data_IF_481867883681
#
_entry.id   IF_481867883681
#
_cell.length_a   1.000
_cell.length_b   1.000
_cell.length_c   1.000
_cell.angle_alpha   90.00
_cell.angle_beta   90.00
_cell.angle_gamma   90.00
#
_symmetry.space_group_name_H-M   'P 1'
#
loop_
_entity.id
_entity.type
_entity.pdbx_description
1 polymer ?
#
# COMPACT_ATOMS: atom_id res chain seq x y z
N UNK A 1 -19.82 29.89 8.06
CA UNK A 1 -19.92 28.55 8.71
C UNK A 1 -20.22 27.31 8.04
N UNK A 2 -19.10 26.54 8.20
CA UNK A 2 -18.64 25.73 7.24
C UNK A 2 -19.62 24.19 7.81
N UNK A 3 -19.93 23.22 6.78
CA UNK A 3 -20.36 22.13 7.11
C UNK A 3 -20.64 21.05 5.77
N UNK A 4 -19.51 20.18 5.19
CA UNK A 4 -19.26 19.36 4.73
C UNK A 4 -20.67 18.60 3.29
N UNK A 5 -20.49 19.01 2.66
CA UNK A 5 -20.72 18.28 1.13
C UNK A 5 -20.14 16.72 1.21
N UNK A 6 -20.81 15.58 2.24
CA UNK A 6 -20.36 14.57 2.09
C UNK A 6 -21.50 13.96 0.95
N UNK A 7 -20.61 13.65 -0.37
CA UNK A 7 -20.99 13.04 -1.30
C UNK A 7 -21.57 11.61 -1.26
N UNK A 8 -23.02 11.62 -0.71
CA UNK A 8 -23.85 10.60 -0.57
C UNK A 8 -23.60 9.85 -1.57
N UNK A 9 -22.71 8.55 -2.07
CA UNK A 9 -23.01 7.73 -3.17
C UNK A 9 -24.54 6.72 -2.69
N UNK A 10 -25.29 7.13 -3.49
CA UNK A 10 -26.51 6.13 -4.06
C UNK A 10 -26.18 5.40 -4.13
N UNK A 11 -26.08 4.52 -3.60
CA UNK A 11 -25.52 2.67 -3.60
C UNK A 11 -27.04 2.52 -4.13
N UNK A 12 -27.18 2.35 -5.41
CA UNK A 12 -27.88 1.46 -6.11
C UNK A 12 -28.03 0.07 -5.98
N UNK A 13 -28.59 -0.40 -4.64
CA UNK A 13 -28.10 -2.02 -4.94
C UNK A 13 -28.87 -2.76 -5.96
N UNK A 14 -28.04 -3.13 -6.77
CA UNK A 14 -27.78 -4.25 -7.48
C UNK A 14 -27.54 -5.54 -6.76
N UNK A 15 -28.73 -6.91 -5.86
CA UNK A 15 -28.23 -7.63 -5.63
C UNK A 15 -28.14 -8.76 -6.84
N UNK A 16 -26.66 -8.61 -6.75
CA UNK A 16 -25.82 -9.58 -7.90
C UNK A 16 -25.45 -10.79 -7.25
N UNK A 17 -26.54 -11.48 -6.60
CA UNK A 17 -26.07 -13.25 -6.02
C UNK A 17 -24.99 -13.90 -6.93
N UNK A 18 -23.68 -13.66 -6.50
CA UNK A 18 -22.41 -14.54 -8.04
C UNK A 18 -21.74 -15.39 -6.63
N UNK A 19 -22.33 -16.48 -7.10
CA UNK A 19 -22.24 -17.81 -7.07
C UNK A 19 -20.27 -17.78 -6.90
N UNK A 20 -19.57 -18.21 -5.85
CA UNK A 20 -18.51 -18.13 -5.91
C UNK A 20 -17.76 -19.61 -6.61
N UNK A 21 -17.18 -19.35 -7.82
CA UNK A 21 -16.36 -20.20 -8.04
C UNK A 21 -15.00 -19.27 -8.41
N UNK A 22 -13.88 -19.85 -7.91
CA UNK A 22 -12.39 -18.89 -8.11
C UNK A 22 -12.33 -18.33 -9.04
N UNK A 23 -12.03 -17.56 -9.37
CA UNK A 23 -11.42 -16.62 -10.23
C UNK A 23 -9.60 -16.67 -9.71
N UNK A 24 -9.01 -17.66 -10.66
CA UNK A 24 -7.62 -18.13 -10.49
C UNK A 24 -6.86 -16.54 -10.77
N UNK A 25 -6.35 -15.75 -9.97
CA UNK A 25 -5.53 -15.11 -9.93
C UNK A 25 -4.03 -15.57 -11.19
N UNK A 26 -4.03 -15.00 -13.18
CA UNK A 26 -2.95 -15.11 -13.25
C UNK A 26 -2.53 -14.05 -13.22
N UNK A 27 -1.44 -13.72 -12.38
CA UNK A 27 -1.03 -12.63 -12.65
C UNK A 27 -0.14 -12.13 -13.85
N UNK A 28 -0.68 -11.76 -15.08
CA UNK A 28 0.69 -10.75 -15.78
C UNK A 28 -0.40 -9.26 -16.14
N UNK A 29 0.81 -8.72 -15.15
CA UNK A 29 1.07 -7.33 -15.32
C UNK A 29 0.25 -6.19 -15.87
N UNK A 30 -1.07 -6.46 -16.01
CA UNK A 30 -2.05 -5.59 -16.35
C UNK A 30 -3.33 -5.59 -16.25
N UNK A 31 -3.16 -5.27 -14.59
CA UNK A 31 -3.96 -5.12 -13.49
C UNK A 31 -5.56 -3.98 -13.84
N UNK A 32 -4.88 -3.29 -14.94
CA UNK A 32 -6.35 -2.14 -15.62
C UNK A 32 -6.76 -3.18 -17.20
N UNK A 33 -5.84 -3.83 -17.59
CA UNK A 33 -5.91 -4.25 -19.15
C UNK A 33 -6.80 -5.33 -18.97
N UNK A 34 -6.86 -5.91 -17.65
CA UNK A 34 -7.37 -7.01 -17.54
C UNK A 34 -9.11 -7.09 -16.65
N UNK A 35 -9.09 -5.86 -16.03
CA UNK A 35 -10.59 -5.77 -15.54
C UNK A 35 -11.20 -4.87 -16.57
N UNK A 36 -10.53 -4.05 -17.60
CA UNK A 36 -11.55 -3.52 -19.09
C UNK A 36 -11.59 -4.62 -19.70
N UNK A 37 -10.99 -5.68 -19.91
CA UNK A 37 -10.98 -6.91 -21.00
C UNK A 37 -12.38 -7.92 -20.38
N UNK A 38 -12.27 -7.45 -18.91
CA UNK A 38 -13.01 -8.76 -18.76
C UNK A 38 -15.00 -7.81 -18.40
N UNK A 39 -14.56 -6.56 -18.44
CA UNK A 39 -15.95 -5.68 -18.32
C UNK A 39 -16.63 -5.01 -19.86
N UNK A 40 -15.25 -5.12 -20.93
CA UNK A 40 -15.89 -5.51 -22.30
C UNK A 40 -16.79 -6.70 -22.79
N UNK A 41 -16.22 -8.00 -21.99
CA UNK A 41 -16.80 -9.27 -22.08
C UNK A 41 -17.93 -9.01 -21.65
N UNK A 42 -18.27 -8.74 -20.45
CA UNK A 42 -20.10 -8.49 -19.99
C UNK A 42 -20.86 -7.35 -20.80
N UNK A 43 -20.43 -6.27 -21.14
CA UNK A 43 -20.64 -5.57 -22.24
C UNK A 43 -21.10 -5.95 -23.62
N UNK A 44 -19.96 -6.79 -24.03
CA UNK A 44 -20.47 -7.52 -25.20
C UNK A 44 -22.00 -8.48 -25.44
N UNK A 45 -22.18 -8.70 -23.69
CA UNK A 45 -23.03 -10.26 -23.77
C UNK A 45 -24.13 -9.20 -22.96
N UNK A 46 -24.28 -7.73 -23.16
CA UNK A 46 -25.42 -7.13 -23.00
C UNK A 46 -25.93 -6.72 -20.83
N UNK A 47 -24.71 -7.56 -20.47
CA UNK A 47 -24.92 -7.97 -19.17
C UNK A 47 -24.71 -6.83 -17.90
N UNK A 48 -23.84 -6.46 -18.70
CA UNK A 48 -23.77 -4.30 -18.06
C UNK A 48 -23.93 -3.51 -19.78
N UNK A 49 -24.12 -1.96 -19.02
CA UNK A 49 -23.90 -1.57 -19.81
C UNK A 49 -22.30 -0.46 -20.18
N UNK A 50 -22.04 0.29 -21.74
CA UNK A 50 -20.78 0.36 -21.60
C UNK A 50 -20.61 1.50 -20.36
N UNK A 51 -21.24 2.42 -19.92
CA UNK A 51 -21.38 3.36 -19.04
C UNK A 51 -21.23 3.03 -17.65
N UNK A 52 -21.90 1.52 -17.45
CA UNK A 52 -21.54 0.92 -15.90
C UNK A 52 -20.26 0.45 -15.65
N UNK A 53 -19.65 0.04 -17.47
CA UNK A 53 -18.22 -0.55 -17.37
C UNK A 53 -17.16 0.54 -17.26
N UNK A 54 -17.49 1.93 -17.65
CA UNK A 54 -16.40 3.26 -17.39
C UNK A 54 -17.23 4.00 -15.86
N UNK A 55 -18.00 3.65 -15.37
CA UNK A 55 -18.43 3.97 -13.54
C UNK A 55 -17.39 2.72 -13.20
N UNK A 56 -17.13 1.71 -13.44
CA UNK A 56 -16.36 0.39 -12.43
C UNK A 56 -14.79 0.89 -12.66
N UNK A 57 -14.39 1.40 -13.82
CA UNK A 57 -13.04 1.27 -14.26
C UNK A 57 -12.69 3.35 -13.55
N UNK A 58 -13.78 4.05 -13.27
CA UNK A 58 -13.57 5.16 -12.88
C UNK A 58 -13.48 4.86 -11.08
N UNK A 59 -14.22 4.22 -10.45
CA UNK A 59 -14.26 3.75 -9.32
C UNK A 59 -12.90 2.97 -8.81
N UNK A 60 -12.26 2.04 -9.94
CA UNK A 60 -11.31 1.58 -9.58
C UNK A 60 -9.63 2.61 -9.68
N UNK A 61 -10.07 3.35 -10.46
CA UNK A 61 -9.01 4.28 -10.50
C UNK A 61 -8.56 4.84 -9.50
N UNK A 62 -9.82 5.82 -9.06
CA UNK A 62 -9.82 6.49 -8.42
C UNK A 62 -9.60 5.73 -6.65
N UNK A 63 -10.27 4.42 -6.68
CA UNK A 63 -9.43 3.41 -5.45
C UNK A 63 -7.93 3.67 -5.21
N UNK A 64 -7.38 3.43 -6.35
CA UNK A 64 -6.33 3.32 -6.76
C UNK A 64 -5.46 4.45 -5.96
N UNK A 65 -5.52 5.76 -6.48
CA UNK A 65 -5.26 7.08 -6.26
C UNK A 65 -4.88 7.27 -4.95
N UNK A 66 -6.42 7.04 -4.35
CA UNK A 66 -6.51 7.06 -2.70
C UNK A 66 -5.61 5.83 -2.18
N UNK A 67 -5.43 5.17 -2.63
CA UNK A 67 -4.21 4.21 -1.87
C UNK A 67 -3.38 4.64 -1.84
N UNK A 68 -2.77 5.14 -3.29
CA UNK A 68 -1.27 5.41 -3.79
C UNK A 68 -0.93 6.80 -2.36
N UNK A 69 -1.92 7.73 -2.43
CA UNK A 69 -2.08 8.83 -1.55
C UNK A 69 -1.60 8.76 -0.10
N UNK A 70 -2.12 7.76 0.82
CA UNK A 70 -2.35 7.00 1.76
C UNK A 70 -0.40 6.57 2.10
N UNK A 71 -0.41 5.67 0.74
CA UNK A 71 1.41 4.98 0.80
C UNK A 71 1.99 5.97 0.66
N UNK A 72 2.00 7.54 -0.07
CA UNK A 72 2.76 8.13 -0.49
C UNK A 72 3.43 8.62 1.62
N UNK A 73 2.05 8.96 2.12
CA UNK A 73 1.89 10.04 3.55
C UNK A 73 2.74 9.23 4.32
N UNK A 74 2.30 7.58 4.39
CA UNK A 74 3.28 6.80 5.13
C UNK A 74 4.56 6.64 4.80
N UNK A 75 4.70 6.64 3.35
CA UNK A 75 6.54 7.03 3.33
C UNK A 75 7.13 7.94 3.90
N UNK A 76 6.19 9.23 3.59
CA UNK A 76 6.21 10.34 4.54
C UNK A 76 6.63 10.83 6.00
N UNK A 77 5.59 9.86 6.77
CA UNK A 77 5.95 9.51 8.05
C UNK A 77 7.39 8.70 8.49
N UNK A 78 7.57 7.71 7.37
CA UNK A 78 8.64 6.90 8.10
C UNK A 78 9.84 7.95 8.24
N UNK A 79 10.12 8.27 6.61
CA UNK A 79 10.92 9.39 6.01
C UNK A 79 11.47 10.41 7.22
N UNK A 80 9.98 10.77 8.23
CA UNK A 80 10.39 11.55 8.82
C UNK A 80 10.74 11.15 10.05
N UNK A 81 10.62 9.78 10.99
CA UNK A 81 10.99 9.45 11.75
C UNK A 81 12.16 9.03 12.06
N UNK A 82 12.72 8.43 10.87
CA UNK A 82 13.75 8.63 10.73
C UNK A 82 14.84 9.62 10.65
N UNK A 83 15.08 10.35 9.51
CA UNK A 83 15.20 11.77 9.87
C UNK A 83 15.51 12.61 11.40
N UNK A 84 14.34 12.21 11.74
CA UNK A 84 14.53 13.27 13.34
C UNK A 84 14.96 12.37 14.80
N UNK A 85 15.21 10.76 14.41
CA UNK A 85 15.70 9.89 15.23
C UNK A 85 17.76 9.84 15.06
N UNK A 86 18.13 10.16 13.68
CA UNK A 86 19.02 10.30 13.05
C UNK A 86 19.96 11.74 13.39
N UNK A 87 18.96 12.78 13.49
CA UNK A 87 19.58 13.94 13.68
C UNK A 87 19.97 14.34 12.32
N UNK A 88 19.73 13.97 10.97
CA UNK A 88 20.06 14.42 9.79
C UNK A 88 19.07 14.42 9.07
N UNK A 89 19.44 15.67 7.97
CA UNK A 89 18.07 16.03 7.13
C UNK A 89 18.06 14.95 5.61
N UNK A 90 16.96 14.71 5.51
CA UNK A 90 16.56 13.44 4.58
C UNK A 90 17.61 13.65 3.04
N UNK A 91 18.29 14.56 2.89
CA UNK A 91 18.96 15.04 1.56
C UNK A 91 20.36 14.06 1.94
N UNK A 92 20.84 14.51 3.08
CA UNK A 92 21.96 13.86 3.98
C UNK A 92 21.66 12.32 3.42
N UNK A 93 20.48 12.15 3.95
CA UNK A 93 19.99 10.61 4.21
C UNK A 93 20.18 10.04 3.26
N UNK A 94 19.43 10.08 1.93
CA UNK A 94 19.48 10.03 0.09
C UNK A 94 20.73 9.62 0.16
N UNK A 95 21.97 10.72 0.22
CA UNK A 95 23.01 10.50 -0.12
C UNK A 95 23.89 9.59 0.30
N UNK A 96 23.68 9.26 1.21
CA UNK A 96 24.56 8.30 2.30
C UNK A 96 23.87 7.06 1.23
N UNK A 97 22.59 6.78 1.40
CA UNK A 97 21.81 5.28 0.78
C UNK A 97 22.24 5.22 -0.65
N UNK A 98 22.64 6.43 -1.70
CA UNK A 98 22.67 6.27 -2.87
C UNK A 98 24.65 5.91 -3.14
N UNK A 99 25.34 6.19 -1.86
CA UNK A 99 26.24 5.80 -1.81
C UNK A 99 26.73 4.47 -1.17
N UNK A 100 25.99 3.83 -0.91
CA UNK A 100 25.80 2.65 -0.80
C UNK A 100 26.14 2.17 1.04
N UNK A 101 25.97 3.66 1.90
CA UNK A 101 25.93 3.09 3.43
C UNK A 101 24.39 1.89 3.95
N UNK A 102 24.52 1.51 4.92
CA UNK A 102 23.03 1.00 5.09
C UNK A 102 22.44 1.76 6.06
N UNK A 103 20.90 1.85 6.23
CA UNK A 103 20.58 2.53 7.51
C UNK A 103 21.25 2.76 9.11
N UNK A 104 21.55 1.28 9.02
CA UNK A 104 22.23 0.59 10.33
C UNK A 104 24.22 1.22 10.36
N UNK A 105 24.48 1.25 9.49
CA UNK A 105 25.68 2.26 9.23
C UNK A 105 25.10 3.42 9.65
N UNK A 106 24.47 4.10 9.19
CA UNK A 106 24.56 5.76 9.15
C UNK A 106 23.72 5.97 10.38
N UNK A 107 22.69 5.11 11.38
CA UNK A 107 22.61 5.15 12.84
C UNK A 107 23.63 5.16 13.52
N UNK A 108 24.49 4.58 13.74
CA UNK A 108 25.70 3.75 14.68
C UNK A 108 25.12 3.78 16.11
N UNK A 109 25.14 4.15 17.02
CA UNK A 109 24.34 3.82 17.99
C UNK A 109 22.84 3.84 18.27
N UNK A 110 22.35 4.86 17.34
CA UNK A 110 20.97 4.94 17.26
C UNK A 110 20.52 3.97 16.60
N UNK A 111 21.18 2.51 16.33
CA UNK A 111 20.43 2.04 15.74
C UNK A 111 19.30 1.05 16.32
N UNK A 112 18.89 0.92 17.77
CA UNK A 112 18.29 0.46 18.14
C UNK A 112 17.04 0.74 18.99
N UNK A 113 17.40 2.57 18.72
CA UNK A 113 16.31 3.59 18.69
C UNK A 113 15.16 3.84 17.28
N UNK A 114 16.39 3.53 16.11
CA UNK A 114 15.61 3.57 14.88
C UNK A 114 14.68 2.82 14.60
N UNK A 115 15.24 0.98 15.22
CA UNK A 115 14.45 0.10 14.90
C UNK A 115 13.46 0.62 15.73
N UNK A 116 13.47 0.77 16.70
CA UNK A 116 11.71 0.96 17.50
C UNK A 116 11.17 2.12 16.93
N UNK A 117 11.86 2.78 16.54
CA UNK A 117 10.64 4.43 16.36
C UNK A 117 9.99 3.88 14.52
N UNK A 118 10.63 2.97 14.19
CA UNK A 118 10.09 2.82 12.42
C UNK A 118 8.88 1.61 12.99
N UNK A 119 9.20 0.69 14.10
CA UNK A 119 8.73 -0.23 14.37
C UNK A 119 7.25 0.06 14.78
N UNK A 120 6.95 1.00 15.67
CA UNK A 120 6.20 2.27 16.21
C UNK A 120 5.18 2.77 15.28
N UNK A 121 6.10 3.19 14.12
CA UNK A 121 4.90 4.17 13.03
C UNK A 121 4.72 3.23 12.19
N UNK A 122 5.32 2.01 11.78
CA UNK A 122 4.35 1.09 11.22
C UNK A 122 3.20 0.66 11.74
N UNK A 123 3.31 0.05 13.03
CA UNK A 123 2.15 -0.62 13.98
C UNK A 123 1.02 0.59 13.55
N UNK A 124 1.19 1.97 13.89
CA UNK A 124 0.45 3.24 14.12
C UNK A 124 -0.34 3.07 12.43
N UNK A 125 0.52 3.09 11.33
CA UNK A 125 -0.11 2.92 10.19
C UNK A 125 -0.97 1.20 9.86
N UNK A 126 -0.77 0.22 10.57
CA UNK A 126 -1.28 -0.95 10.92
C UNK A 126 -3.14 -0.51 11.02
N UNK A 127 -2.45 0.39 12.48
CA UNK A 127 -3.83 0.13 12.99
C UNK A 127 -4.73 1.77 11.90
N UNK A 128 -4.04 2.23 11.38
CA UNK A 128 -4.89 3.41 10.72
C UNK A 128 -5.79 2.58 9.47
N UNK A 129 -5.16 1.34 9.13
CA UNK A 129 -5.32 0.38 8.20
C UNK A 129 -6.55 -0.16 8.49
N UNK A 130 -6.99 -0.92 9.22
CA UNK A 130 -7.99 -1.48 10.53
C UNK A 130 -8.98 -0.58 10.43
N UNK A 131 -8.25 0.53 11.36
CA UNK A 131 -9.60 1.66 11.35
C UNK A 131 -10.36 2.58 10.28
N UNK A 132 -9.97 2.13 8.94
CA UNK A 132 -10.17 2.75 7.83
C UNK A 132 -10.95 0.81 7.09
N UNK A 133 -11.44 -0.04 7.70
CA UNK A 133 -11.82 -1.17 7.00
C UNK A 133 -10.90 -1.58 5.86
N UNK A 134 -10.03 -1.34 5.86
CA UNK A 134 -8.71 -1.92 4.95
C UNK A 134 -8.05 -3.29 5.39
N UNK A 135 -7.80 -3.42 6.78
CA UNK A 135 -7.13 -5.07 7.28
C UNK A 135 -8.38 -5.44 8.59
N UNK A 136 -8.47 -6.36 8.52
CA UNK A 136 -9.07 -7.38 9.49
C UNK A 136 -7.86 -7.16 10.88
N UNK A 137 -8.67 -7.58 12.30
CA UNK A 137 -8.03 -7.42 13.38
C UNK A 137 -6.82 -8.12 13.33
N UNK A 138 -7.20 -9.40 12.80
CA UNK A 138 -6.15 -10.75 12.23
C UNK A 138 -5.27 -10.79 11.69
N UNK A 139 -5.27 -10.11 10.10
CA UNK A 139 -4.65 -9.37 9.40
C UNK A 139 -3.38 -8.63 10.12
N UNK A 140 -4.05 -7.55 10.30
CA UNK A 140 -2.90 -6.63 11.61
C UNK A 140 -1.93 -7.21 12.65
N UNK A 141 -2.80 -8.33 13.73
CA UNK A 141 -1.87 -8.85 14.39
C UNK A 141 -0.38 -9.74 14.10
N UNK A 142 -1.62 -10.33 12.68
CA UNK A 142 -0.09 -10.87 11.72
C UNK A 142 1.10 -10.26 10.97
N UNK A 143 0.36 -9.52 10.69
CA UNK A 143 1.42 -7.79 10.36
C UNK A 143 2.18 -7.25 11.47
N UNK A 144 1.45 -7.29 12.62
CA UNK A 144 2.37 -6.83 13.77
C UNK A 144 3.63 -7.78 14.23
N UNK A 145 3.30 -8.69 14.37
CA UNK A 145 4.37 -9.93 14.73
C UNK A 145 5.40 -9.59 14.02
N UNK A 146 5.37 -9.48 12.50
CA UNK A 146 6.59 -9.63 11.57
C UNK A 146 7.05 -8.23 11.47
N UNK A 147 6.43 -6.97 12.11
CA UNK A 147 7.24 -5.55 12.05
C UNK A 147 8.36 -5.23 12.52
N UNK A 148 8.95 -5.98 13.50
CA UNK A 148 10.64 -6.01 14.38
C UNK A 148 11.36 -6.73 12.91
N UNK A 149 11.05 -8.10 13.10
CA UNK A 149 11.60 -8.88 11.98
C UNK A 149 12.01 -7.72 10.79
N UNK A 150 11.11 -7.56 10.34
CA UNK A 150 10.96 -6.61 8.94
C UNK A 150 11.95 -5.12 9.22
N UNK A 151 11.90 -4.83 10.20
CA UNK A 151 12.30 -3.14 10.28
C UNK A 151 13.90 -3.40 10.69
N UNK A 152 14.12 -4.83 11.52
CA UNK A 152 15.61 -4.97 11.73
C UNK A 152 16.37 -5.50 10.25
N UNK A 153 15.76 -5.94 9.07
CA UNK A 153 16.22 -6.24 7.79
C UNK A 153 16.22 -4.73 7.24
N UNK A 154 15.24 -4.18 7.17
CA UNK A 154 15.44 -2.94 6.57
C UNK A 154 16.35 -1.98 7.20
N UNK A 155 16.95 -1.88 8.03
CA UNK A 155 17.69 -0.96 8.91
C UNK A 155 19.11 -1.56 8.14
N UNK A 156 19.41 -3.26 8.47
CA UNK A 156 20.82 -3.81 8.25
C UNK A 156 20.80 -3.91 6.44
N UNK A 157 20.44 -3.73 5.48
CA UNK A 157 19.94 -3.37 4.38
C UNK A 157 20.52 -2.27 3.68
N UNK A 158 21.78 -2.25 3.09
CA UNK A 158 22.26 -1.42 2.15
C UNK A 158 21.47 -1.02 0.74
N UNK A 159 20.50 -2.38 0.68
CA UNK A 159 20.08 -1.62 -0.90
C UNK A 159 18.31 -2.70 -0.41
N UNK A 160 17.56 -2.22 -0.46
CA UNK A 160 16.39 -2.68 -0.62
C UNK A 160 16.88 -3.73 -2.58
N UNK A 161 17.56 -4.58 -2.19
CA UNK A 161 17.74 -5.35 -3.72
C UNK A 161 15.98 -5.18 -3.90
N UNK A 162 15.68 -4.61 -4.51
CA UNK A 162 14.25 -5.23 -5.14
C UNK A 162 13.71 -6.46 -5.72
N UNK A 163 13.12 -7.27 -4.82
CA UNK A 163 13.20 -8.78 -5.13
C UNK A 163 12.58 -8.64 -6.57
N UNK A 164 12.54 -7.83 -7.43
CA UNK A 164 12.58 -9.10 -9.60
C UNK A 164 12.52 -10.47 -8.64
N UNK A 165 11.52 -10.93 -8.07
CA UNK A 165 11.63 -12.47 -7.93
C UNK A 165 11.56 -13.22 -8.99
N UNK A 166 12.35 -14.07 -9.52
CA UNK A 166 12.61 -14.69 -10.28
C UNK A 166 11.60 -15.21 -10.37
N UNK A 167 10.64 -14.86 -11.79
CA UNK A 167 9.95 -16.43 -12.55
C UNK A 167 10.63 -17.40 -12.80
N UNK A 168 10.44 -18.15 -11.91
CA UNK A 168 10.71 -19.69 -12.18
C UNK A 168 10.69 -19.98 -13.48
N UNK A 169 11.20 -20.23 -14.76
CA UNK A 169 10.85 -20.55 -15.64
C UNK A 169 9.77 -22.17 -15.39
#
# INVERSE_FOLDING_TARGET
MNKKLVAAIAATAIALTVSTTAVASADDGRGKDGISSLLSGLVSKGTITQSQADAIIKAAADARAAAKGVMDKNRAAIDSVVTSTLGISLDTLKSRLQAGESLATIAGDKKAALISAISTEINKQIDAAVTAGKLTTEQAAAQKAKTTERVTKMVEQIKFKGGKGKHRA
#
